data_IF_212941642728
#
_entry.id   IF_212941642728
#
_cell.length_a   1.000
_cell.length_b   1.000
_cell.length_c   1.000
_cell.angle_alpha   90.00
_cell.angle_beta   90.00
_cell.angle_gamma   90.00
#
_symmetry.space_group_name_H-M   'P 1'
#
loop_
_entity.id
_entity.type
_entity.pdbx_description
1 polymer ?
#
# COMPACT_ATOMS: atom_id res chain seq x y z
N UNK A 1 -72.30 -25.06 48.63
CA UNK A 1 -70.68 -25.72 48.57
C UNK A 1 -70.83 -25.15 46.96
N UNK A 2 -69.50 -24.34 46.42
CA UNK A 2 -68.72 -23.85 47.06
C UNK A 2 -67.54 -24.63 45.87
N UNK A 3 -67.28 -23.49 44.74
CA UNK A 3 -66.00 -23.59 44.68
C UNK A 3 -65.58 -23.16 42.81
N UNK A 4 -65.80 -22.15 42.54
CA UNK A 4 -65.63 -21.19 41.26
C UNK A 4 -64.07 -21.89 40.71
N UNK A 5 -63.50 -22.05 39.98
CA UNK A 5 -61.71 -22.04 39.49
C UNK A 5 -61.68 -21.11 38.79
N UNK A 6 -61.17 -19.94 39.59
CA UNK A 6 -60.47 -18.98 39.06
C UNK A 6 -59.26 -19.36 38.05
N UNK A 7 -59.10 -19.23 36.68
CA UNK A 7 -57.79 -19.65 35.99
C UNK A 7 -57.07 -18.17 36.30
N UNK A 8 -55.93 -18.57 36.60
CA UNK A 8 -54.89 -17.15 36.51
C UNK A 8 -54.53 -17.09 34.92
N UNK A 9 -54.74 -15.55 34.87
CA UNK A 9 -54.02 -15.23 33.17
C UNK A 9 -52.62 -15.35 32.94
N UNK A 10 -52.04 -15.91 31.98
CA UNK A 10 -51.07 -15.95 30.93
C UNK A 10 -49.92 -14.93 31.57
N UNK A 11 -48.94 -14.57 32.37
CA UNK A 11 -47.89 -14.31 32.42
C UNK A 11 -46.70 -14.56 31.39
N UNK A 12 -46.11 -14.06 29.84
CA UNK A 12 -44.76 -15.10 29.66
C UNK A 12 -44.06 -13.82 29.66
N UNK A 13 -43.31 -14.28 30.54
CA UNK A 13 -41.60 -13.59 30.32
C UNK A 13 -40.78 -14.18 29.62
N UNK A 14 -40.49 -13.12 28.46
CA UNK A 14 -39.21 -13.02 28.52
C UNK A 14 -38.30 -14.06 27.86
N UNK A 15 -38.43 -14.24 26.55
CA UNK A 15 -37.60 -15.43 25.82
C UNK A 15 -37.24 -14.22 24.30
N UNK A 16 -36.74 -13.66 24.91
CA UNK A 16 -35.48 -12.98 23.59
C UNK A 16 -34.39 -12.15 23.90
N UNK A 17 -33.62 -13.07 23.79
CA UNK A 17 -32.21 -13.40 24.24
C UNK A 17 -31.69 -14.63 23.38
N UNK A 18 -31.42 -14.46 22.07
CA UNK A 18 -30.71 -15.54 21.47
C UNK A 18 -30.74 -14.64 19.55
N UNK A 19 -30.61 -13.60 19.74
CA UNK A 19 -30.11 -13.16 17.90
C UNK A 19 -28.79 -12.14 17.87
N UNK A 20 -28.23 -12.26 19.10
CA UNK A 20 -27.59 -11.38 19.39
C UNK A 20 -26.04 -11.32 19.33
N UNK A 21 -25.79 -12.75 18.34
CA UNK A 21 -24.10 -13.06 18.55
C UNK A 21 -23.44 -13.36 16.94
N UNK A 22 -23.89 -13.08 16.53
CA UNK A 22 -23.78 -12.91 14.50
C UNK A 22 -22.95 -11.65 13.99
N UNK A 23 -22.81 -10.55 14.47
CA UNK A 23 -22.55 -9.80 13.51
C UNK A 23 -20.85 -8.92 14.23
N UNK A 24 -20.21 -9.94 14.59
CA UNK A 24 -18.59 -9.02 15.68
C UNK A 24 -17.73 -9.94 14.85
N UNK A 25 -17.93 -10.29 13.36
CA UNK A 25 -17.60 -11.50 12.73
C UNK A 25 -16.53 -10.62 11.88
N UNK A 26 -16.92 -9.65 11.71
CA UNK A 26 -16.51 -9.10 10.25
C UNK A 26 -15.36 -7.96 10.17
N UNK A 27 -14.74 -7.65 11.66
CA UNK A 27 -13.60 -6.94 11.87
C UNK A 27 -11.75 -7.11 11.99
N UNK A 28 -11.90 -8.28 11.61
CA UNK A 28 -10.85 -9.01 11.82
C UNK A 28 -10.05 -9.70 10.42
N UNK A 29 -10.36 -8.50 9.36
CA UNK A 29 -9.57 -9.17 8.24
C UNK A 29 -9.36 -7.94 7.00
N UNK A 30 -9.10 -6.85 8.15
CA UNK A 30 -9.04 -5.64 7.19
C UNK A 30 -8.18 -5.47 6.53
N UNK A 31 -7.07 -5.92 6.46
CA UNK A 31 -5.65 -5.23 4.97
C UNK A 31 -5.79 -7.04 4.17
N UNK A 32 -6.07 -7.43 4.78
CA UNK A 32 -5.68 -8.94 3.40
C UNK A 32 -6.78 -9.32 2.58
N UNK A 33 -8.27 -8.25 2.53
CA UNK A 33 -8.70 -8.71 1.51
C UNK A 33 -8.45 -7.42 0.40
N UNK A 34 -8.00 -6.27 0.40
CA UNK A 34 -7.38 -4.85 -0.15
C UNK A 34 -6.23 -5.82 -1.04
N UNK A 35 -5.63 -5.91 -0.08
CA UNK A 35 -3.99 -6.95 -0.85
C UNK A 35 -4.36 -7.94 -1.65
N UNK A 36 -5.36 -8.92 -1.79
CA UNK A 36 -5.81 -9.87 -2.11
C UNK A 36 -6.31 -9.14 -3.63
N UNK A 37 -7.46 -7.78 -3.10
CA UNK A 37 -8.50 -7.59 -4.22
C UNK A 37 -7.14 -7.04 -5.14
N UNK A 38 -6.00 -5.88 -5.06
CA UNK A 38 -5.01 -5.05 -5.85
C UNK A 38 -4.09 -6.23 -6.69
N UNK A 39 -3.73 -7.54 -5.73
CA UNK A 39 -3.03 -8.43 -5.94
C UNK A 39 -3.89 -9.17 -7.75
N UNK A 40 -5.02 -9.53 -7.45
CA UNK A 40 -6.06 -10.17 -8.56
C UNK A 40 -6.10 -8.74 -9.52
N UNK A 41 -6.13 -7.13 -9.65
CA UNK A 41 -6.54 -6.87 -10.50
C UNK A 41 -5.00 -6.59 -10.70
N UNK A 42 -4.28 -6.91 -10.58
CA UNK A 42 -2.61 -6.50 -11.17
C UNK A 42 -2.11 -7.74 -12.13
N UNK A 43 -2.85 -8.70 -11.46
CA UNK A 43 -2.65 -9.88 -12.12
C UNK A 43 -3.63 -10.39 -13.42
N UNK A 44 -4.66 -9.37 -13.82
CA UNK A 44 -5.19 -8.91 -14.41
C UNK A 44 -4.59 -8.22 -15.61
N UNK A 45 -3.70 -7.66 -15.26
CA UNK A 45 -3.07 -6.26 -16.11
C UNK A 45 -3.93 -4.79 -16.25
N UNK A 46 -5.02 -4.92 -14.80
CA UNK A 46 -5.59 -3.63 -14.42
C UNK A 46 -4.88 -2.64 -13.70
N UNK A 47 -3.57 -2.37 -14.21
CA UNK A 47 -2.92 -1.53 -12.77
C UNK A 47 -3.24 -0.43 -12.37
N UNK A 48 -3.93 0.98 -13.25
CA UNK A 48 -4.78 1.91 -12.59
C UNK A 48 -5.70 1.29 -11.56
N UNK A 49 -6.39 0.12 -11.95
CA UNK A 49 -7.53 0.11 -10.51
C UNK A 49 -6.79 -0.40 -9.52
N UNK A 50 -5.79 -1.42 -9.94
CA UNK A 50 -4.70 -1.69 -8.51
C UNK A 50 -4.28 -1.03 -7.81
N UNK A 51 -3.81 0.73 -8.35
CA UNK A 51 -3.15 1.68 -7.44
C UNK A 51 -3.91 2.65 -6.90
N UNK A 52 -5.08 2.12 -7.12
CA UNK A 52 -6.67 2.95 -6.43
C UNK A 52 -7.05 1.99 -5.31
N UNK A 53 -6.76 0.59 -5.47
CA UNK A 53 -7.46 -0.34 -4.40
C UNK A 53 -5.75 0.11 -3.34
N UNK A 54 -4.79 -0.05 -3.86
CA UNK A 54 -3.61 -0.20 -3.00
C UNK A 54 -3.60 0.99 -2.32
N UNK A 55 -3.80 2.55 -2.75
CA UNK A 55 -4.19 3.88 -2.13
C UNK A 55 -5.00 4.07 -1.46
N UNK A 56 -6.15 3.07 -1.32
CA UNK A 56 -7.14 3.27 -0.16
C UNK A 56 -6.72 2.40 1.00
N UNK A 57 -5.95 1.69 0.65
CA UNK A 57 -5.39 0.30 1.98
C UNK A 57 -3.87 0.81 2.50
N UNK A 58 -3.54 2.07 2.34
CA UNK A 58 -2.28 2.72 2.75
C UNK A 58 -2.60 2.86 4.28
N UNK A 59 -3.47 3.78 4.65
CA UNK A 59 -3.90 3.78 5.49
C UNK A 59 -3.97 3.24 6.72
N UNK A 60 -4.31 1.68 6.27
CA UNK A 60 -4.45 0.78 7.04
C UNK A 60 -3.27 -0.49 7.22
N UNK A 61 -2.14 -0.07 6.90
CA UNK A 61 -1.39 -0.88 6.71
C UNK A 61 0.32 -1.19 7.83
N UNK A 62 -0.04 -0.06 9.02
CA UNK A 62 0.40 -0.38 9.86
C UNK A 62 -0.49 -1.41 11.17
N UNK A 63 -1.62 -1.46 10.88
CA UNK A 63 -2.30 -2.84 11.56
C UNK A 63 -2.45 -4.34 10.75
N UNK A 64 -1.27 -4.15 9.92
CA UNK A 64 -1.39 -5.39 9.18
C UNK A 64 -0.06 -6.27 9.87
N UNK A 65 -0.32 -7.16 9.25
CA UNK A 65 0.63 -8.25 9.50
C UNK A 65 2.19 -7.89 8.60
N UNK A 66 3.59 -8.28 8.84
CA UNK A 66 4.34 -8.19 8.00
C UNK A 66 4.12 -8.72 6.75
N UNK A 67 3.67 -10.27 6.64
CA UNK A 67 3.23 -10.55 5.25
C UNK A 67 2.29 -9.91 4.42
N UNK A 68 1.53 -9.40 5.10
CA UNK A 68 0.42 -8.35 4.28
C UNK A 68 1.21 -7.11 3.97
N UNK A 69 2.11 -6.36 4.82
CA UNK A 69 2.65 -5.35 4.50
C UNK A 69 3.82 -5.43 3.36
N UNK A 70 4.40 -6.77 3.44
CA UNK A 70 5.64 -7.19 2.46
C UNK A 70 4.53 -6.98 0.86
N UNK A 71 3.87 -7.79 1.56
CA UNK A 71 2.81 -8.23 -0.33
C UNK A 71 2.39 -6.82 -1.14
N UNK A 72 2.15 -6.04 -0.02
CA UNK A 72 1.27 -4.80 -0.33
C UNK A 72 2.29 -3.67 -0.93
N UNK A 73 3.26 -3.76 -0.85
CA UNK A 73 5.10 -3.31 -0.38
C UNK A 73 5.03 -3.45 -2.30
N UNK A 74 5.23 -4.86 -2.12
CA UNK A 74 5.49 -5.76 -3.57
C UNK A 74 4.32 -5.07 -4.64
N UNK A 75 3.13 -5.60 -4.74
CA UNK A 75 2.37 -5.03 -5.53
C UNK A 75 1.91 -4.12 -5.48
N UNK A 76 2.06 -3.06 -4.86
CA UNK A 76 2.05 -1.85 -4.55
C UNK A 76 3.14 -1.26 -6.27
N UNK A 77 4.22 -1.31 -5.60
CA UNK A 77 5.42 -1.37 -6.79
C UNK A 77 5.84 -1.38 -7.73
N UNK A 78 5.05 -2.82 -7.73
CA UNK A 78 4.90 -3.29 -9.27
C UNK A 78 3.91 -3.05 -10.36
N UNK A 79 3.12 -2.92 -9.58
CA UNK A 79 2.36 -1.48 -10.39
C UNK A 79 2.40 -0.28 -10.83
N UNK A 80 3.50 0.46 -9.92
CA UNK A 80 4.35 1.30 -10.75
C UNK A 80 4.84 1.59 -11.88
N UNK A 81 5.65 0.31 -11.52
CA UNK A 81 6.81 -0.23 -12.76
C UNK A 81 5.61 -0.53 -14.15
N UNK A 82 4.54 -1.04 -13.88
CA UNK A 82 3.84 -0.91 -15.13
C UNK A 82 3.35 0.11 -15.76
N UNK A 83 2.99 0.98 -14.75
CA UNK A 83 2.68 2.33 -15.13
C UNK A 83 3.82 3.38 -15.71
N UNK A 84 4.77 2.47 -15.47
CA UNK A 84 6.27 3.84 -15.73
C UNK A 84 6.89 4.71 -14.59
N UNK A 85 6.16 4.87 -13.61
CA UNK A 85 6.62 5.48 -12.55
C UNK A 85 7.66 4.47 -11.68
N UNK A 86 8.64 4.72 -12.05
CA UNK A 86 10.24 4.68 -11.51
C UNK A 86 10.53 4.85 -10.16
N UNK A 87 9.93 6.09 -9.78
CA UNK A 87 10.52 6.88 -8.11
C UNK A 87 9.79 6.15 -7.24
N UNK A 88 7.90 5.94 -7.54
CA UNK A 88 7.26 5.63 -6.60
C UNK A 88 7.36 3.77 -6.50
N UNK A 89 7.87 3.00 -7.65
CA UNK A 89 8.28 1.96 -7.50
C UNK A 89 9.50 1.52 -6.59
N UNK A 90 10.06 2.30 -6.85
CA UNK A 90 11.42 2.00 -6.27
C UNK A 90 11.24 2.20 -4.56
N UNK A 91 10.11 3.43 -4.26
CA UNK A 91 9.74 3.23 -2.65
C UNK A 91 9.25 2.33 -2.16
N UNK A 92 8.10 1.81 -3.17
CA UNK A 92 7.49 0.38 -2.44
C UNK A 92 8.35 -0.91 -2.60
N UNK A 93 8.85 -1.23 -3.10
CA UNK A 93 9.72 -2.73 -4.24
C UNK A 93 10.75 -2.52 -2.25
N UNK A 94 11.46 -1.24 -2.19
CA UNK A 94 12.23 -0.89 -1.09
C UNK A 94 11.60 -1.78 0.43
N UNK A 95 10.77 -0.74 0.22
CA UNK A 95 9.80 -1.44 1.83
C UNK A 95 9.86 -2.60 1.65
N UNK A 96 9.28 -3.29 0.90
CA UNK A 96 8.66 -4.89 0.60
C UNK A 96 10.13 -5.67 0.56
N UNK A 97 10.95 -5.21 0.09
CA UNK A 97 12.75 -5.60 0.72
C UNK A 97 12.95 -5.93 1.82
N UNK A 98 12.81 -4.39 2.31
CA UNK A 98 13.02 -4.25 3.99
C UNK A 98 12.38 -5.26 4.48
N UNK A 99 11.14 -5.45 4.63
CA UNK A 99 10.15 -6.75 5.34
C UNK A 99 10.99 -7.81 5.09
N UNK A 100 10.64 -7.94 4.03
CA UNK A 100 11.73 -9.75 3.62
C UNK A 100 13.12 -9.56 4.50
N UNK A 101 14.23 -8.49 4.28
CA UNK A 101 14.87 -8.90 4.81
C UNK A 101 15.16 -9.07 6.73
N UNK A 102 14.16 -8.31 7.08
CA UNK A 102 13.83 -8.57 8.38
C UNK A 102 13.26 -9.78 8.95
N UNK A 103 12.22 -10.41 8.05
CA UNK A 103 11.50 -11.51 8.44
C UNK A 103 10.91 -12.44 6.55
N UNK A 104 12.10 -13.09 6.47
CA UNK A 104 12.04 -13.95 5.33
C UNK A 104 11.27 -14.91 4.82
N UNK A 105 10.16 -15.31 5.78
CA UNK A 105 9.14 -16.06 5.44
C UNK A 105 7.83 -14.77 5.16
N UNK A 106 7.79 -13.51 5.36
CA UNK A 106 7.23 -12.09 4.82
C UNK A 106 6.36 -12.22 3.62
N UNK A 107 7.41 -13.06 2.53
CA UNK A 107 6.71 -13.22 1.30
C UNK A 107 6.66 -14.63 1.01
N UNK A 108 5.75 -15.61 0.05
CA UNK A 108 6.24 -17.06 -0.21
C UNK A 108 6.91 -17.04 -1.50
N UNK A 109 7.40 -17.82 -1.67
CA UNK A 109 8.24 -18.27 -3.22
C UNK A 109 8.01 -17.54 -4.18
N UNK A 110 6.95 -17.39 -4.96
CA UNK A 110 6.21 -16.64 -5.88
C UNK A 110 6.37 -15.29 -5.75
N UNK A 111 5.88 -14.72 -4.87
CA UNK A 111 6.05 -12.99 -4.30
C UNK A 111 7.49 -12.83 -4.27
N UNK A 112 7.90 -13.50 -3.59
CA UNK A 112 9.59 -13.38 -3.45
C UNK A 112 10.36 -13.18 -4.76
N UNK A 113 9.63 -14.09 -6.03
CA UNK A 113 10.73 -14.23 -7.14
C UNK A 113 10.12 -12.52 -8.22
N UNK A 114 8.63 -12.09 -7.89
CA UNK A 114 8.14 -11.13 -8.17
C UNK A 114 9.13 -10.07 -7.99
N UNK A 115 9.32 -9.92 -6.72
CA UNK A 115 10.16 -8.88 -5.50
C UNK A 115 11.42 -8.50 -6.81
N UNK A 116 12.31 -9.97 -6.51
CA UNK A 116 13.63 -9.71 -7.19
C UNK A 116 13.22 -9.42 -8.90
N UNK A 117 12.62 -9.80 -9.28
CA UNK A 117 12.38 -9.53 -10.96
C UNK A 117 12.02 -7.69 -11.51
N UNK A 118 11.13 -7.64 -9.95
CA UNK A 118 10.87 -5.83 -10.09
C UNK A 118 12.08 -4.98 -9.76
N UNK A 119 12.81 -5.46 -9.07
CA UNK A 119 13.90 -4.72 -8.72
C UNK A 119 15.35 -5.15 -9.58
N UNK A 120 14.85 -5.62 -10.39
CA UNK A 120 16.17 -6.07 -11.49
C UNK A 120 15.56 -5.39 -12.59
N UNK A 121 14.29 -5.52 -13.15
CA UNK A 121 13.47 -4.46 -14.13
C UNK A 121 13.90 -2.74 -13.26
N UNK A 122 13.58 -2.66 -12.03
CA UNK A 122 14.27 -1.09 -12.01
C UNK A 122 15.80 -0.89 -12.05
N UNK A 123 16.73 -1.57 -11.52
CA UNK A 123 18.15 -1.28 -11.78
C UNK A 123 18.33 -1.08 -13.39
N UNK A 124 17.52 -2.29 -14.35
CA UNK A 124 17.81 -2.12 -16.24
C UNK A 124 17.10 -0.87 -16.65
N UNK A 125 16.27 0.24 -16.12
CA UNK A 125 15.31 0.76 -16.25
C UNK A 125 16.36 2.35 -15.89
N UNK A 126 17.35 2.37 -15.57
CA UNK A 126 17.94 2.92 -15.06
C UNK A 126 18.78 3.58 -16.41
N UNK A 127 18.95 4.05 -17.54
CA UNK A 127 19.83 4.73 -17.99
C UNK A 127 19.27 5.69 -18.92
N UNK A 128 18.92 6.98 -18.19
CA UNK A 128 19.03 8.11 -18.95
C UNK A 128 19.31 8.86 -17.72
N UNK A 129 20.54 9.35 -17.24
CA UNK A 129 20.57 10.63 -16.52
C UNK A 129 20.10 11.90 -17.69
N UNK A 130 19.27 12.63 -17.44
CA UNK A 130 18.90 13.99 -18.11
C UNK A 130 20.38 14.45 -18.31
N UNK A 131 21.15 14.77 -19.40
CA UNK A 131 22.27 15.16 -19.33
C UNK A 131 22.37 16.19 -18.43
N UNK A 132 23.20 16.55 -17.32
CA UNK A 132 23.31 17.72 -16.20
C UNK A 132 24.04 18.60 -17.55
N UNK A 133 22.70 19.85 -17.44
CA UNK A 133 23.15 20.84 -18.93
C UNK A 133 24.28 21.38 -17.99
N UNK A 134 25.53 21.53 -18.14
CA UNK A 134 26.66 21.95 -18.08
C UNK A 134 26.68 23.70 -18.11
N UNK A 135 25.92 23.32 -17.11
CA UNK A 135 25.19 25.37 -16.67
C UNK A 135 26.87 25.88 -16.18
N UNK A 136 28.09 25.43 -16.22
CA UNK A 136 29.35 26.13 -16.29
C UNK A 136 29.35 27.19 -17.38
N UNK A 137 28.57 27.12 -18.37
CA UNK A 137 28.77 28.40 -19.06
C UNK A 137 27.92 29.54 -18.42
N UNK A 138 28.39 29.95 -17.50
CA UNK A 138 28.27 30.75 -16.30
C UNK A 138 30.04 31.89 -16.53
N UNK A 139 29.43 33.04 -17.52
CA UNK A 139 29.99 34.07 -16.99
C UNK A 139 31.05 34.39 -17.34
N UNK A 140 32.30 33.82 -17.50
CA UNK A 140 33.46 34.91 -17.74
C UNK A 140 33.57 36.60 -17.88
N UNK A 141 32.78 37.22 -17.00
CA UNK A 141 32.49 38.85 -17.33
C UNK A 141 34.05 39.42 -17.33
N UNK A 142 34.04 40.01 -17.75
CA UNK A 142 35.26 41.03 -18.50
C UNK A 142 35.85 41.61 -17.18
N UNK A 143 36.75 41.70 -16.32
CA UNK A 143 37.41 42.46 -15.58
C UNK A 143 37.82 43.33 -16.15
N UNK A 144 37.39 44.86 -16.67
CA UNK A 144 38.10 45.97 -17.24
C UNK A 144 37.09 47.05 -17.18
N UNK A 145 37.17 47.62 -15.81
CA UNK A 145 36.58 49.17 -15.64
C UNK A 145 37.66 50.00 -14.96
N UNK A 146 38.58 50.42 -15.37
CA UNK A 146 39.63 50.92 -14.43
C UNK A 146 38.82 52.60 -14.36
N UNK A 147 39.25 53.57 -12.90
CA UNK A 147 38.43 54.22 -12.83
C UNK A 147 39.36 55.49 -13.12
N UNK A 148 39.02 56.45 -13.88
CA UNK A 148 39.92 57.59 -14.20
C UNK A 148 39.86 58.73 -13.19
N UNK A 149 41.11 59.79 -12.86
CA UNK A 149 40.99 60.16 -11.56
C UNK A 149 40.49 61.41 -11.54
N UNK A 150 40.01 62.06 -10.73
CA UNK A 150 40.12 63.69 -10.03
C UNK A 150 39.82 65.09 -11.09
N UNK A 151 38.93 65.82 -11.16
CA UNK A 151 38.97 66.66 -10.50
C UNK A 151 38.12 67.23 -9.26
#
# INVERSE_FOLDING_TARGET
MCSEAVRPRRRRPRALALVGASLLAWLSGCGAHFVSRGSSLYQDGRYVEAAEVFEQTEQRLEDCSSHERARFGLYRGATFLKLGDAQHATRWLGYARAIKSSEPSSLDRQDSALLNASLEALGSSEPMQPARRDGSEVARAPADARPAPSQ
#
